data_IF_720567588851
#
_entry.id   IF_720567588851
#
_cell.length_a   1.000
_cell.length_b   1.000
_cell.length_c   1.000
_cell.angle_alpha   90.00
_cell.angle_beta   90.00
_cell.angle_gamma   90.00
#
_symmetry.space_group_name_H-M   'P 1'
#
loop_
_entity.id
_entity.type
_entity.pdbx_description
1 polymer ?
#
# COMPACT_ATOMS: atom_id res chain seq x y z
N UNK A 1 -2.00 -33.94 47.61
CA UNK A 1 -0.40 -33.67 48.20
C UNK A 1 0.27 -34.79 47.30
N UNK A 2 1.03 -34.16 46.40
CA UNK A 2 2.09 -34.47 45.16
C UNK A 2 2.54 -33.83 45.19
N UNK A 3 4.18 -33.68 45.63
CA UNK A 3 5.83 -32.52 45.05
C UNK A 3 6.09 -32.28 43.72
N UNK A 4 6.20 -31.77 43.32
CA UNK A 4 7.57 -31.54 42.09
C UNK A 4 8.46 -30.61 42.59
N UNK A 5 9.70 -30.56 43.12
CA UNK A 5 10.88 -30.07 43.01
C UNK A 5 11.51 -29.42 42.65
N UNK A 6 12.35 -28.35 42.63
CA UNK A 6 13.06 -27.86 41.42
C UNK A 6 14.63 -28.33 41.88
N UNK A 7 15.31 -27.37 40.51
CA UNK A 7 16.49 -26.99 40.03
C UNK A 7 16.88 -27.05 38.60
N UNK A 8 17.23 -25.70 38.57
CA UNK A 8 18.39 -24.64 38.92
C UNK A 8 19.54 -24.68 37.80
N UNK A 9 20.21 -24.15 37.33
CA UNK A 9 21.56 -23.65 36.84
C UNK A 9 21.68 -23.60 35.45
N UNK A 10 21.39 -22.14 34.76
CA UNK A 10 22.57 -21.35 34.43
C UNK A 10 23.93 -21.59 34.69
N UNK A 11 24.35 -21.82 33.26
CA UNK A 11 25.95 -21.02 32.61
C UNK A 11 25.76 -20.13 31.62
N UNK A 12 26.41 -19.06 31.62
CA UNK A 12 27.17 -18.15 30.93
C UNK A 12 28.09 -19.04 29.91
N UNK A 13 28.75 -18.75 28.82
CA UNK A 13 29.70 -18.38 28.15
C UNK A 13 29.90 -18.31 27.27
N UNK A 14 30.85 -16.61 27.60
CA UNK A 14 31.50 -15.41 26.30
C UNK A 14 32.31 -16.31 25.47
N UNK A 15 32.26 -16.23 24.19
CA UNK A 15 33.94 -16.40 23.57
C UNK A 15 33.90 -15.79 22.38
N UNK A 16 34.57 -14.06 22.83
CA UNK A 16 35.76 -13.12 21.92
C UNK A 16 36.82 -14.03 21.08
N UNK A 17 36.99 -14.18 19.96
CA UNK A 17 38.43 -14.43 19.45
C UNK A 17 38.55 -13.36 18.06
N UNK A 18 39.12 -12.44 18.23
CA UNK A 18 40.21 -11.60 17.48
C UNK A 18 41.19 -12.61 16.89
N UNK A 19 41.61 -13.12 15.96
CA UNK A 19 43.01 -12.99 15.07
C UNK A 19 42.95 -11.77 14.13
N UNK A 20 43.99 -11.01 13.79
CA UNK A 20 44.11 -10.27 13.13
C UNK A 20 45.77 -10.53 12.61
N UNK A 21 45.90 -10.40 11.00
CA UNK A 21 47.15 -9.53 10.73
C UNK A 21 47.42 -9.95 8.71
N UNK A 22 47.40 -8.36 7.78
CA UNK A 22 48.62 -8.63 6.96
C UNK A 22 48.37 -9.42 5.99
N UNK A 23 48.48 -8.16 4.48
CA UNK A 23 48.98 -7.06 4.05
C UNK A 23 48.74 -6.78 3.04
N UNK A 24 49.29 -6.28 2.39
CA UNK A 24 49.07 -4.78 0.97
C UNK A 24 49.78 -5.45 -0.40
N UNK A 25 48.84 -4.72 -1.31
CA UNK A 25 48.67 -5.02 -2.77
C UNK A 25 48.74 -3.46 -3.72
N UNK A 26 49.63 -3.09 -3.66
CA UNK A 26 49.66 -1.96 -4.48
C UNK A 26 49.35 -1.86 -6.31
N UNK A 27 49.70 -1.06 -6.89
CA UNK A 27 49.14 -1.04 -8.41
C UNK A 27 48.44 -0.49 -9.07
N UNK A 28 48.24 0.43 -9.27
CA UNK A 28 48.73 1.41 -11.08
C UNK A 28 47.95 0.79 -11.94
N UNK A 29 46.89 1.27 -13.04
CA UNK A 29 47.12 1.67 -14.38
C UNK A 29 45.90 2.24 -14.53
N UNK A 30 46.73 3.84 -15.25
CA UNK A 30 45.90 4.76 -15.84
C UNK A 30 45.96 3.88 -17.53
N UNK A 31 44.27 5.12 -18.37
CA UNK A 31 43.78 4.56 -19.10
C UNK A 31 42.63 5.56 -19.58
N UNK A 32 43.11 6.93 -20.62
CA UNK A 32 42.72 7.91 -20.79
C UNK A 32 42.11 6.76 -22.20
N UNK A 33 40.66 7.26 -22.98
CA UNK A 33 40.29 6.97 -24.71
C UNK A 33 39.24 7.94 -24.44
N UNK A 34 39.47 8.82 -25.55
CA UNK A 34 38.76 9.74 -26.04
C UNK A 34 38.38 8.94 -27.53
N UNK A 35 36.85 8.96 -28.00
CA UNK A 35 36.56 8.01 -29.06
C UNK A 35 34.98 8.92 -29.32
N UNK A 36 35.65 9.81 -30.42
CA UNK A 36 34.92 10.63 -31.16
C UNK A 36 33.79 9.47 -32.05
N UNK A 37 32.38 9.31 -32.33
CA UNK A 37 32.02 9.16 -33.74
C UNK A 37 30.70 9.72 -34.16
N UNK A 38 30.61 11.00 -34.92
CA UNK A 38 29.92 11.28 -35.94
C UNK A 38 29.05 10.67 -36.74
N UNK A 39 28.54 10.12 -37.16
CA UNK A 39 27.73 9.59 -38.86
C UNK A 39 26.23 9.38 -38.25
N UNK A 40 25.11 10.55 -39.18
CA UNK A 40 25.11 10.99 -40.86
C UNK A 40 25.48 9.85 -41.34
N UNK A 41 23.62 9.73 -41.70
CA UNK A 41 23.17 9.20 -43.13
C UNK A 41 21.40 9.06 -42.90
N UNK A 42 20.65 10.35 -42.92
CA UNK A 42 19.79 10.71 -44.36
C UNK A 42 19.40 9.33 -45.71
N UNK A 43 18.30 9.20 -45.78
CA UNK A 43 17.36 8.83 -46.94
C UNK A 43 16.38 7.79 -46.10
N UNK A 44 15.06 8.35 -46.10
CA UNK A 44 14.32 7.76 -47.08
C UNK A 44 13.74 7.02 -47.44
N UNK A 45 11.90 6.14 -47.16
CA UNK A 45 11.24 6.05 -48.23
C UNK A 45 9.93 6.34 -48.23
N UNK A 46 8.70 6.59 -48.97
CA UNK A 46 7.63 7.27 -49.08
C UNK A 46 7.13 6.05 -49.22
N UNK A 47 5.77 5.55 -49.11
CA UNK A 47 4.99 4.14 -49.72
C UNK A 47 3.47 4.48 -48.92
N UNK A 48 2.85 5.37 -49.70
CA UNK A 48 1.58 5.43 -49.95
C UNK A 48 1.05 4.47 -51.17
N UNK A 49 -0.09 3.34 -50.71
CA UNK A 49 -0.81 2.61 -51.68
C UNK A 49 -1.87 2.70 -51.08
N UNK A 50 -3.03 3.48 -52.16
CA UNK A 50 -4.29 2.96 -51.87
C UNK A 50 -4.62 1.83 -51.98
N UNK A 51 -5.86 0.96 -51.55
CA UNK A 51 -6.21 -0.29 -52.62
C UNK A 51 -7.72 0.11 -51.76
N UNK A 52 -8.59 0.75 -52.96
CA UNK A 52 -10.37 -0.01 -53.23
C UNK A 52 -11.08 -0.73 -51.75
N UNK A 53 -11.85 -0.12 -51.75
CA UNK A 53 -13.40 -0.84 -51.57
C UNK A 53 -13.87 -1.45 -52.35
N UNK A 54 -14.20 -2.83 -51.90
CA UNK A 54 -15.01 -3.94 -52.13
C UNK A 54 -16.22 -3.93 -51.90
N UNK A 55 -17.39 -3.68 -52.53
CA UNK A 55 -18.89 -4.21 -51.95
C UNK A 55 -19.19 -5.29 -52.52
N UNK A 56 -19.58 -6.28 -51.74
CA UNK A 56 -20.13 -7.47 -51.83
C UNK A 56 -21.13 -7.76 -50.87
N UNK A 57 -22.61 -7.69 -51.42
CA UNK A 57 -23.72 -7.92 -51.32
C UNK A 57 -23.76 -8.94 -51.45
N UNK A 58 -24.10 -10.46 -50.59
CA UNK A 58 -24.75 -11.66 -51.10
C UNK A 58 -25.57 -12.09 -49.39
N UNK A 59 -26.75 -12.39 -49.63
CA UNK A 59 -27.99 -13.08 -48.54
C UNK A 59 -27.41 -14.28 -48.51
N UNK A 60 -28.36 -14.68 -47.22
CA UNK A 60 -29.24 -16.08 -46.77
C UNK A 60 -28.12 -16.94 -46.33
N UNK A 61 -28.47 -17.20 -45.24
CA UNK A 61 -29.06 -18.14 -44.73
C UNK A 61 -29.49 -18.16 -42.98
N UNK A 62 -30.84 -18.31 -42.95
CA UNK A 62 -31.51 -18.86 -41.58
C UNK A 62 -30.81 -19.88 -40.96
N UNK A 63 -29.61 -19.84 -39.82
CA UNK A 63 -28.98 -20.08 -38.85
C UNK A 63 -30.00 -19.64 -37.11
N UNK A 64 -30.17 -20.70 -36.66
CA UNK A 64 -30.99 -20.28 -35.47
C UNK A 64 -30.11 -19.07 -34.72
N UNK A 65 -30.67 -17.95 -34.52
CA UNK A 65 -29.78 -17.04 -33.31
C UNK A 65 -30.26 -18.05 -32.01
N UNK A 66 -29.90 -18.84 -31.87
CA UNK A 66 -29.75 -19.08 -30.24
C UNK A 66 -28.38 -18.03 -29.57
N UNK A 67 -29.34 -17.45 -28.93
CA UNK A 67 -29.19 -16.86 -27.74
C UNK A 67 -27.87 -17.41 -26.96
N UNK A 68 -26.89 -17.30 -26.99
CA UNK A 68 -25.41 -17.25 -26.59
C UNK A 68 -24.94 -16.26 -26.03
N UNK A 69 -25.76 -15.72 -25.24
CA UNK A 69 -25.11 -14.79 -23.89
C UNK A 69 -24.08 -14.40 -24.20
N UNK A 70 -23.79 -13.51 -24.54
CA UNK A 70 -22.30 -12.62 -24.35
C UNK A 70 -22.47 -12.16 -22.97
N UNK A 71 -22.39 -13.15 -21.87
CA UNK A 71 -22.53 -12.46 -20.62
C UNK A 71 -21.39 -12.13 -20.35
N UNK A 72 -20.84 -11.27 -20.68
CA UNK A 72 -20.59 -9.44 -19.72
C UNK A 72 -21.70 -8.99 -19.20
N UNK A 73 -22.02 -9.78 -17.74
CA UNK A 73 -23.44 -9.49 -17.29
C UNK A 73 -23.71 -10.39 -16.02
N UNK A 74 -22.99 -10.75 -15.16
CA UNK A 74 -22.79 -11.58 -13.57
C UNK A 74 -22.10 -10.21 -13.11
N UNK A 75 -22.61 -9.08 -13.11
CA UNK A 75 -22.28 -7.66 -12.13
C UNK A 75 -23.24 -7.96 -11.05
N UNK A 76 -22.29 -8.64 -10.29
CA UNK A 76 -22.91 -8.57 -8.78
C UNK A 76 -24.14 -8.76 -8.21
N UNK A 77 -24.54 -9.74 -7.22
CA UNK A 77 -25.49 -10.22 -6.69
C UNK A 77 -26.10 -9.24 -5.67
N UNK A 78 -25.64 -7.44 -6.10
CA UNK A 78 -26.43 -6.80 -5.41
C UNK A 78 -27.61 -5.76 -6.07
N UNK A 79 -27.68 -6.17 -7.13
CA UNK A 79 -28.91 -6.15 -8.22
C UNK A 79 -28.47 -4.76 -9.27
N UNK A 80 -29.18 -4.08 -9.74
CA UNK A 80 -28.49 -3.35 -11.04
C UNK A 80 -28.00 -2.31 -10.31
N UNK A 81 -26.85 -2.16 -11.27
CA UNK A 81 -25.61 -0.58 -10.69
C UNK A 81 -26.15 0.30 -11.69
N UNK A 82 -25.72 1.60 -11.07
CA UNK A 82 -26.30 2.91 -11.44
C UNK A 82 -24.59 3.37 -11.43
N UNK A 83 -23.68 4.31 -12.65
CA UNK A 83 -22.65 4.71 -12.39
C UNK A 83 -22.95 6.31 -13.13
N UNK A 84 -23.19 7.22 -11.92
CA UNK A 84 -22.88 8.69 -11.98
C UNK A 84 -21.65 9.61 -11.69
N UNK A 85 -21.33 10.05 -13.29
CA UNK A 85 -20.26 11.18 -12.91
C UNK A 85 -20.20 12.50 -12.26
N UNK A 86 -19.68 12.22 -11.07
CA UNK A 86 -19.86 13.92 -10.03
C UNK A 86 -19.23 14.47 -10.68
N UNK A 87 -19.96 15.73 -10.84
CA UNK A 87 -18.93 17.48 -11.00
C UNK A 87 -19.20 18.27 -9.65
N UNK A 88 -20.42 18.06 -9.23
CA UNK A 88 -19.78 18.83 -7.49
C UNK A 88 -19.11 17.57 -7.07
N UNK A 89 -17.98 18.45 -6.28
CA UNK A 89 -17.60 17.47 -5.11
C UNK A 89 -17.84 18.03 -3.94
N UNK A 90 -18.17 18.92 -3.61
CA UNK A 90 -18.11 19.60 -2.19
C UNK A 90 -19.84 18.99 -1.39
N UNK A 91 -20.96 18.64 -2.32
CA UNK A 91 -21.99 18.47 -1.98
C UNK A 91 -21.83 16.90 -2.14
N UNK A 92 -22.49 16.41 -0.71
CA UNK A 92 -22.08 14.87 0.19
C UNK A 92 -23.39 13.93 -1.49
N UNK A 93 -22.94 12.94 -1.84
CA UNK A 93 -23.44 12.43 -2.63
C UNK A 93 -24.49 11.40 -2.29
N UNK A 94 -25.48 11.30 -2.41
CA UNK A 94 -26.65 10.52 -1.23
C UNK A 94 -25.58 9.19 -1.05
N UNK A 95 -26.41 9.03 0.70
CA UNK A 95 -25.88 7.71 1.13
C UNK A 95 -24.35 8.15 1.75
N UNK A 96 -23.78 9.64 1.44
CA UNK A 96 -22.63 9.60 2.06
C UNK A 96 -22.56 10.97 2.96
N UNK A 97 -21.79 10.61 4.34
CA UNK A 97 -21.93 11.95 4.79
C UNK A 97 -20.66 12.85 4.51
N UNK A 98 -20.02 13.47 3.78
CA UNK A 98 -18.46 14.21 3.26
C UNK A 98 -19.17 14.09 2.19
N UNK A 99 -18.92 15.16 1.78
CA UNK A 99 -18.50 15.40 -0.35
C UNK A 99 -17.57 14.98 -0.21
N UNK A 100 -16.90 14.83 -1.78
CA UNK A 100 -15.63 14.19 -1.93
C UNK A 100 -14.82 15.04 -1.75
N UNK A 101 -14.55 16.23 -2.38
CA UNK A 101 -13.62 16.94 -1.64
C UNK A 101 -13.03 16.54 -0.13
N UNK A 102 -13.84 16.15 0.71
CA UNK A 102 -13.11 16.60 2.19
C UNK A 102 -12.77 14.80 2.28
N UNK A 103 -13.18 14.17 1.47
CA UNK A 103 -12.93 12.49 1.18
C UNK A 103 -11.11 12.83 0.90
N UNK A 104 -11.30 13.66 -0.32
CA UNK A 104 -10.19 13.73 -0.27
C UNK A 104 -9.20 14.27 -0.29
N UNK A 105 -9.27 15.32 0.83
CA UNK A 105 -8.65 15.84 1.73
C UNK A 105 -8.11 14.82 2.33
N UNK A 106 -8.45 14.19 2.62
CA UNK A 106 -8.10 12.85 3.81
C UNK A 106 -7.47 11.65 3.27
N UNK A 107 -7.00 12.05 1.74
CA UNK A 107 -6.31 10.91 1.64
C UNK A 107 -4.38 11.92 0.52
N UNK A 108 -5.15 12.59 -0.13
CA UNK A 108 -4.77 13.24 -1.28
C UNK A 108 -3.18 13.91 -0.35
N UNK A 109 -1.90 13.50 -0.56
CA UNK A 109 -0.56 13.83 0.46
C UNK A 109 0.36 12.83 -0.02
N UNK A 110 1.34 13.24 0.15
CA UNK A 110 2.70 12.91 0.54
C UNK A 110 3.11 12.26 2.12
N UNK A 111 3.33 11.21 2.10
CA UNK A 111 3.35 10.23 3.01
C UNK A 111 4.64 9.21 2.93
N UNK A 112 5.83 9.72 4.52
CA UNK A 112 7.05 9.04 4.48
C UNK A 112 7.07 8.09 6.10
N UNK A 113 7.63 6.36 5.44
CA UNK A 113 7.00 5.43 6.43
C UNK A 113 8.38 4.47 6.11
N UNK A 114 7.73 3.23 6.33
CA UNK A 114 8.35 2.34 6.33
C UNK A 114 7.79 0.98 5.65
N UNK A 115 8.10 0.15 4.89
CA UNK A 115 7.73 -1.19 4.04
C UNK A 115 8.13 -2.11 5.05
N UNK A 116 7.81 -3.35 5.45
CA UNK A 116 8.34 -3.90 5.88
C UNK A 116 7.72 -5.56 5.04
N UNK A 117 8.58 -6.20 4.96
CA UNK A 117 8.04 -8.02 4.92
C UNK A 117 7.69 -8.80 5.74
N UNK A 118 6.74 -9.74 5.08
CA UNK A 118 6.60 -10.43 6.45
C UNK A 118 7.93 -11.57 6.30
N UNK A 119 8.66 -12.40 7.86
CA UNK A 119 9.10 -13.58 8.23
C UNK A 119 8.37 -14.66 7.27
N UNK A 120 9.13 -15.06 6.26
CA UNK A 120 8.98 -16.54 5.58
C UNK A 120 7.97 -17.78 6.91
N UNK A 121 6.57 -17.66 6.09
CA UNK A 121 6.30 -18.43 7.08
C UNK A 121 4.98 -19.38 6.00
N UNK A 122 5.45 -19.71 5.37
CA UNK A 122 4.62 -20.97 4.58
C UNK A 122 5.76 -21.50 3.84
N UNK A 123 4.70 -22.65 2.56
CA UNK A 123 5.48 -23.04 1.09
C UNK A 123 5.50 -22.55 0.38
N UNK A 124 5.31 -20.50 0.34
CA UNK A 124 5.36 -19.77 -0.39
C UNK A 124 6.54 -18.15 0.54
N UNK A 125 7.23 -17.74 -0.47
CA UNK A 125 8.01 -17.01 -0.25
C UNK A 125 8.57 -15.93 -0.94
N UNK A 126 8.76 -14.59 -0.10
CA UNK A 126 9.74 -13.85 -1.14
C UNK A 126 11.07 -13.87 -0.86
N UNK A 127 11.59 -13.12 -1.58
CA UNK A 127 13.64 -12.77 -1.41
C UNK A 127 13.32 -11.64 -0.41
N UNK A 128 12.91 -10.55 -0.46
CA UNK A 128 12.98 -9.67 0.99
C UNK A 128 12.05 -10.04 1.73
N UNK A 129 11.98 -11.30 2.42
CA UNK A 129 11.25 -12.31 3.41
C UNK A 129 12.16 -11.49 4.76
N UNK A 130 11.55 -11.06 5.67
CA UNK A 130 11.97 -10.20 6.72
C UNK A 130 12.76 -9.55 6.82
N UNK A 131 13.05 -8.66 5.85
CA UNK A 131 13.61 -7.40 6.12
C UNK A 131 12.79 -6.11 5.68
N UNK A 132 13.02 -4.65 5.54
CA UNK A 132 12.66 -3.97 5.64
C UNK A 132 13.21 -2.36 5.11
N UNK A 133 12.61 -1.77 4.45
CA UNK A 133 12.92 -0.57 3.51
C UNK A 133 12.24 0.76 4.17
N UNK A 134 12.75 2.14 3.57
CA UNK A 134 12.10 3.60 4.03
C UNK A 134 10.76 3.32 2.78
N UNK A 135 9.80 3.64 2.96
CA UNK A 135 9.04 4.11 1.97
C UNK A 135 8.90 5.63 1.85
N UNK A 136 7.83 6.30 0.52
CA UNK A 136 7.92 7.18 0.04
C UNK A 136 6.68 6.95 -0.81
N UNK A 137 5.79 7.44 -0.56
CA UNK A 137 4.47 7.68 -1.42
C UNK A 137 3.28 8.62 -1.33
N UNK A 138 2.93 9.22 -2.57
CA UNK A 138 1.97 9.99 -2.68
C UNK A 138 1.32 9.51 -3.29
N UNK A 139 -0.16 10.62 -2.89
CA UNK A 139 -1.65 10.29 -3.82
C UNK A 139 -1.84 11.64 -3.92
N UNK A 140 -1.66 11.71 -5.46
CA UNK A 140 -2.13 13.34 -5.82
C UNK A 140 -3.38 13.00 -6.74
N UNK A 141 -4.58 14.03 -6.78
CA UNK A 141 -5.90 14.11 -7.90
C UNK A 141 -5.70 15.16 -8.51
N UNK A 142 -5.25 15.20 -10.12
CA UNK A 142 -4.99 16.04 -10.83
C UNK A 142 -6.29 16.31 -11.90
N UNK A 143 -7.39 16.25 -11.41
CA UNK A 143 -8.65 16.37 -11.75
C UNK A 143 -9.46 15.00 -12.53
N UNK A 144 -8.66 13.94 -12.09
CA UNK A 144 -9.07 12.40 -12.49
C UNK A 144 -11.04 12.69 -12.09
N UNK A 145 -11.16 10.84 -13.12
CA UNK A 145 -12.95 11.45 -12.66
C UNK A 145 -13.32 10.57 -11.74
N UNK A 146 -14.29 11.25 -10.92
CA UNK A 146 -14.97 10.91 -9.65
C UNK A 146 -16.39 10.49 -10.39
N UNK A 147 -16.70 9.10 -9.99
CA UNK A 147 -18.16 8.63 -9.76
C UNK A 147 -18.35 8.20 -8.89
N UNK A 148 -20.19 8.29 -8.80
CA UNK A 148 -20.73 7.36 -7.42
C UNK A 148 -21.38 6.45 -8.35
N UNK A 149 -21.09 4.83 -7.80
CA UNK A 149 -21.45 3.66 -7.95
C UNK A 149 -22.90 3.83 -6.98
N UNK A 150 -23.85 3.39 -7.55
CA UNK A 150 -25.50 2.86 -6.76
C UNK A 150 -25.57 1.54 -7.41
N UNK A 151 -26.05 0.94 -6.00
CA UNK A 151 -26.74 0.01 -6.29
C UNK A 151 -27.85 -0.48 -5.50
N UNK A 152 -28.75 -1.26 -6.57
CA UNK A 152 -30.40 -1.22 -6.07
C UNK A 152 -30.51 -1.69 -4.69
N UNK A 153 -29.65 -2.98 -3.93
CA UNK A 153 -29.85 -3.68 -2.98
C UNK A 153 -29.05 -3.05 -1.80
N UNK A 154 -28.89 -1.45 -2.05
CA UNK A 154 -28.36 -0.87 -0.88
C UNK A 154 -28.40 -0.93 0.11
N UNK A 155 -27.56 -1.63 1.37
CA UNK A 155 -27.97 -1.88 3.05
C UNK A 155 -28.77 -3.30 3.02
N UNK A 156 -28.59 -4.38 1.95
CA UNK A 156 -29.27 -5.71 1.90
C UNK A 156 -28.16 -6.30 1.68
N UNK A 157 -28.38 -7.55 2.31
CA UNK A 157 -27.47 -9.10 1.59
C UNK A 157 -27.42 -9.24 0.51
N UNK A 158 -26.30 -9.77 -0.30
CA UNK A 158 -26.75 -10.21 -1.31
C UNK A 158 -27.20 -11.30 -1.38
N UNK A 159 -28.30 -11.67 -2.16
CA UNK A 159 -29.03 -13.18 -1.95
C UNK A 159 -29.58 -13.43 -1.16
N UNK A 160 -29.90 -12.52 0.25
CA UNK A 160 -30.56 -12.53 1.45
C UNK A 160 -29.15 -13.64 2.51
N UNK A 161 -27.90 -13.88 2.23
CA UNK A 161 -26.98 -14.47 3.06
C UNK A 161 -27.02 -14.04 4.31
N UNK A 162 -27.07 -14.70 5.13
CA UNK A 162 -26.48 -14.39 6.45
C UNK A 162 -25.54 -14.36 6.36
N UNK A 163 -24.47 -13.79 7.16
CA UNK A 163 -23.09 -13.33 7.34
C UNK A 163 -22.49 -12.98 6.10
N UNK A 164 -23.08 -12.42 5.42
CA UNK A 164 -22.24 -11.80 3.83
C UNK A 164 -22.00 -10.58 4.52
N UNK A 165 -21.49 -9.59 3.32
CA UNK A 165 -21.09 -8.17 3.35
C UNK A 165 -22.63 -7.64 3.08
N UNK A 166 -23.21 -6.97 3.38
CA UNK A 166 -24.28 -5.44 2.66
C UNK A 166 -23.53 -5.14 1.56
N UNK A 167 -24.40 -4.73 0.53
CA UNK A 167 -24.22 -4.45 -0.62
C UNK A 167 -24.17 -2.82 -0.23
N UNK A 168 -23.00 -1.78 -0.58
CA UNK A 168 -22.44 -0.64 -0.35
C UNK A 168 -22.84 0.11 -1.62
N UNK A 169 -23.25 1.20 -1.56
CA UNK A 169 -22.67 2.38 -2.78
C UNK A 169 -21.20 2.80 -2.78
N UNK A 170 -20.95 2.77 -3.27
CA UNK A 170 -19.79 3.47 -3.12
C UNK A 170 -18.99 4.77 -4.00
N UNK A 171 -17.90 5.68 -3.82
CA UNK A 171 -17.84 6.87 -4.37
C UNK A 171 -16.34 5.88 -4.94
N UNK A 172 -15.84 6.12 -6.26
CA UNK A 172 -14.92 5.80 -7.24
C UNK A 172 -13.84 7.14 -7.44
N UNK A 173 -12.59 7.46 -7.72
CA UNK A 173 -11.72 8.43 -7.94
C UNK A 173 -11.18 8.34 -8.64
N UNK A 174 -10.47 8.42 -9.79
CA UNK A 174 -9.27 8.54 -10.38
C UNK A 174 -8.16 9.51 -10.05
N UNK A 175 -6.64 8.90 -9.09
CA UNK A 175 -5.72 9.76 -8.67
C UNK A 175 -4.84 9.13 -9.58
N UNK A 176 -3.78 9.68 -9.01
CA UNK A 176 -2.36 9.18 -9.52
C UNK A 176 -1.44 8.85 -8.21
N UNK A 177 -0.88 7.57 -8.42
CA UNK A 177 -0.20 7.50 -6.97
C UNK A 177 1.52 6.70 -7.42
N UNK A 178 1.97 7.93 -6.49
CA UNK A 178 3.81 7.83 -6.45
C UNK A 178 4.16 6.61 -5.17
N UNK A 179 4.89 5.41 -5.81
CA UNK A 179 4.79 4.57 -4.57
C UNK A 179 6.73 4.18 -4.77
N UNK A 180 7.34 4.01 -3.98
CA UNK A 180 8.52 3.91 -4.13
C UNK A 180 9.56 3.63 -2.67
N UNK A 181 10.40 2.41 -2.50
CA UNK A 181 10.84 1.98 -1.47
C UNK A 181 12.60 2.12 -1.96
N UNK A 182 13.61 2.30 -0.54
CA UNK A 182 14.62 3.22 -1.18
C UNK A 182 15.75 1.42 -1.49
N UNK A 183 15.40 0.80 -1.55
CA UNK A 183 16.07 -0.74 -1.85
C UNK A 183 15.78 -0.85 -3.13
N UNK A 184 14.39 0.21 -3.69
CA UNK A 184 14.81 0.08 -5.09
C UNK A 184 13.31 -1.01 -5.77
N UNK A 185 12.86 -1.44 -4.83
CA UNK A 185 11.96 -2.89 -5.41
C UNK A 185 10.88 -2.14 -5.95
N UNK A 186 10.50 -0.77 -5.16
CA UNK A 186 9.15 -0.16 -6.25
C UNK A 186 9.93 0.91 -6.08
N UNK A 187 9.26 1.30 -7.63
CA UNK A 187 9.67 2.81 -8.03
C UNK A 187 8.42 2.95 -8.82
N UNK A 188 7.17 2.71 -8.31
CA UNK A 188 5.53 2.90 -9.21
C UNK A 188 5.26 3.81 -9.33
N UNK A 189 4.99 4.67 -10.58
CA UNK A 189 4.27 5.81 -10.70
C UNK A 189 2.74 5.06 -11.63
N UNK A 190 1.81 5.10 -10.80
CA UNK A 190 0.77 4.63 -11.44
C UNK A 190 -0.55 5.71 -11.77
N UNK A 191 -1.00 6.20 -13.31
CA UNK A 191 -1.63 6.81 -13.47
C UNK A 191 -3.22 6.15 -13.31
N UNK A 192 -4.04 6.72 -12.69
CA UNK A 192 -5.35 6.19 -12.68
C UNK A 192 -5.70 4.99 -11.88
N UNK A 193 -5.02 5.28 -10.61
CA UNK A 193 -5.37 4.57 -9.48
C UNK A 193 -7.00 4.69 -9.19
N UNK A 194 -7.75 3.80 -8.81
CA UNK A 194 -9.33 3.71 -8.34
C UNK A 194 -8.83 3.91 -6.65
N UNK A 195 -9.01 5.20 -6.34
CA UNK A 195 -9.49 5.14 -4.91
C UNK A 195 -11.28 5.23 -4.99
N UNK A 196 -11.23 4.66 -3.62
CA UNK A 196 -12.95 3.98 -3.46
C UNK A 196 -13.04 4.24 -1.72
N UNK A 197 -14.17 5.03 -1.38
CA UNK A 197 -15.18 5.07 -0.66
C UNK A 197 -16.14 4.39 -0.35
N UNK A 198 -16.61 3.64 1.00
CA UNK A 198 -18.02 2.79 0.79
C UNK A 198 -18.99 3.56 1.67
N UNK A 199 -20.24 3.91 1.20
CA UNK A 199 -20.79 4.53 2.24
C UNK A 199 -21.55 3.70 3.72
N UNK A 200 -21.15 2.11 3.48
CA UNK A 200 -21.49 1.38 4.79
C UNK A 200 -20.24 1.33 5.10
N UNK A 201 -19.95 1.56 6.54
CA UNK A 201 -18.60 1.94 7.29
C UNK A 201 -17.78 3.05 7.24
N UNK A 202 -16.40 2.81 6.79
CA UNK A 202 -15.14 4.02 6.74
C UNK A 202 -15.93 4.14 5.42
N UNK A 203 -15.96 5.86 5.39
CA UNK A 203 -16.10 6.77 4.08
C UNK A 203 -14.55 7.61 3.82
N UNK A 204 -13.88 6.44 4.61
CA UNK A 204 -12.01 7.26 4.17
C UNK A 204 -11.80 6.19 2.86
N UNK A 205 -10.97 6.79 2.49
CA UNK A 205 -10.56 6.54 0.82
C UNK A 205 -9.84 5.13 1.19
N UNK A 206 -9.45 4.36 0.06
CA UNK A 206 -8.59 2.92 0.41
C UNK A 206 -8.41 3.07 -1.50
N UNK A 207 -7.64 2.00 -1.54
CA UNK A 207 -7.02 1.63 -2.93
C UNK A 207 -6.76 0.65 -3.09
N UNK A 208 -6.70 -0.43 -3.87
CA UNK A 208 -6.41 -1.77 -4.42
C UNK A 208 -5.93 -1.78 -5.80
N UNK A 209 -4.78 -1.30 -6.07
CA UNK A 209 -3.76 -1.72 -7.07
C UNK A 209 -3.25 -2.89 -7.49
N UNK A 210 -4.02 -3.72 -8.47
CA UNK A 210 -2.91 -4.60 -8.89
C UNK A 210 -1.52 -4.35 -9.90
N UNK A 211 -0.58 -5.03 -9.19
CA UNK A 211 0.56 -4.71 -9.99
C UNK A 211 1.20 -5.71 -11.32
N UNK A 212 0.79 -5.03 -12.24
CA UNK A 212 1.76 -6.04 -13.44
C UNK A 212 3.36 -5.46 -13.74
N UNK A 213 3.71 -7.00 -13.98
CA UNK A 213 5.25 -6.79 -13.63
C UNK A 213 5.84 -6.98 -14.98
N UNK A 214 4.77 -6.65 -16.08
CA UNK A 214 5.57 -6.15 -17.19
C UNK A 214 5.85 -4.62 -17.63
N UNK A 215 4.82 -3.64 -17.10
CA UNK A 215 5.17 -2.49 -17.12
C UNK A 215 5.77 -1.98 -15.56
N UNK A 216 5.74 -2.93 -14.20
CA UNK A 216 6.38 -2.46 -13.09
C UNK A 216 7.78 -1.82 -12.65
N UNK A 217 7.92 -0.55 -12.59
CA UNK A 217 9.30 0.09 -12.89
C UNK A 217 10.11 -0.19 -11.54
N UNK A 218 9.93 -0.68 -10.47
CA UNK A 218 10.80 -1.02 -9.71
C UNK A 218 11.86 -2.62 -10.09
N UNK A 219 12.38 -2.94 -9.04
CA UNK A 219 13.24 -4.43 -9.10
C UNK A 219 12.32 -5.71 -8.88
N UNK A 220 10.83 -5.12 -7.91
CA UNK A 220 9.95 -6.72 -7.42
C UNK A 220 9.67 -7.29 -9.02
N UNK A 221 9.85 -8.43 -9.17
CA UNK A 221 9.42 -9.29 -10.22
C UNK A 221 9.14 -10.64 -9.60
N UNK A 222 7.86 -11.44 -10.89
CA UNK A 222 6.99 -12.58 -10.24
C UNK A 222 8.07 -13.77 -9.90
N UNK A 223 9.99 -13.71 -10.45
CA UNK A 223 10.85 -14.81 -9.67
C UNK A 223 11.92 -13.89 -8.35
N UNK A 224 10.96 -12.77 -7.67
CA UNK A 224 11.11 -12.48 -5.82
C UNK A 224 10.53 -13.81 -5.19
N UNK A 225 9.62 -14.41 -5.79
CA UNK A 225 8.54 -15.01 -5.40
C UNK A 225 8.92 -16.48 -5.39
N UNK A 226 9.06 -17.78 -4.16
CA UNK A 226 9.81 -18.71 -4.55
C UNK A 226 7.80 -19.53 -4.07
N UNK A 227 7.53 -20.16 -5.06
CA UNK A 227 5.89 -20.28 -5.20
C UNK A 227 6.15 -21.99 -5.51
N UNK A 228 7.37 -22.78 -4.31
CA UNK A 228 7.48 -23.96 -4.90
C UNK A 228 7.16 -24.46 -6.32
N UNK A 229 7.45 -25.86 -6.59
CA UNK A 229 7.37 -26.95 -8.22
C UNK A 229 6.04 -26.13 -8.93
N UNK A 230 4.74 -26.02 -8.03
CA UNK A 230 3.72 -26.09 -8.92
C UNK A 230 2.58 -24.79 -8.51
N UNK A 231 3.43 -24.18 -7.75
CA UNK A 231 2.62 -22.56 -7.74
C UNK A 231 2.96 -22.06 -8.66
N UNK A 232 1.86 -21.05 -9.44
CA UNK A 232 1.78 -19.96 -10.08
C UNK A 232 0.89 -18.40 -9.23
N UNK A 233 2.03 -17.48 -9.76
CA UNK A 233 1.54 -15.80 -9.56
C UNK A 233 0.33 -15.56 -10.47
N UNK A 234 -0.30 -15.40 -9.29
CA UNK A 234 -2.13 -14.91 -10.34
C UNK A 234 -2.14 -13.19 -10.41
N UNK A 235 -1.54 -12.77 -9.21
CA UNK A 235 -2.07 -11.61 -8.93
C UNK A 235 -1.42 -11.26 -7.65
N UNK A 236 -0.60 -10.05 -8.13
CA UNK A 236 0.09 -8.97 -6.70
C UNK A 236 -0.57 -7.54 -6.62
N UNK A 237 -0.91 -7.57 -5.56
CA UNK A 237 -2.33 -6.37 -4.93
C UNK A 237 -1.13 -5.99 -3.84
N UNK A 238 -0.82 -4.76 -4.12
CA UNK A 238 -0.20 -3.01 -3.10
C UNK A 238 -2.37 -2.70 -2.77
N UNK A 239 -2.25 -3.31 -1.83
CA UNK A 239 -3.40 -2.06 -0.90
C UNK A 239 -3.14 -0.97 -0.03
N UNK A 240 -3.72 0.30 -0.38
CA UNK A 240 -3.64 0.78 0.84
C UNK A 240 -4.93 1.75 1.58
N UNK A 241 -5.03 1.95 2.86
CA UNK A 241 -6.46 2.58 3.57
C UNK A 241 -5.98 4.06 3.92
N UNK A 242 -6.57 5.04 4.34
CA UNK A 242 -6.17 6.38 5.25
C UNK A 242 -7.00 6.52 6.42
N UNK A 243 -6.42 6.88 7.04
CA UNK A 243 -7.03 7.26 8.16
C UNK A 243 -6.52 8.63 9.10
N UNK A 244 -7.78 9.80 8.87
CA UNK A 244 -7.93 11.30 9.14
C UNK A 244 -8.74 11.02 10.34
N UNK A 245 -8.63 12.32 11.04
CA UNK A 245 -9.25 12.76 11.86
C UNK A 245 -10.81 12.62 11.91
N UNK A 246 -11.42 11.97 11.02
CA UNK A 246 -12.69 12.63 10.52
C UNK A 246 -13.22 13.80 10.02
N UNK A 247 -14.40 13.81 9.62
CA UNK A 247 -14.97 15.14 9.31
C UNK A 247 -13.80 15.52 7.95
N UNK A 248 -13.73 14.87 7.22
CA UNK A 248 -12.70 15.68 6.30
C UNK A 248 -11.41 16.27 6.59
N UNK A 249 -10.57 16.42 7.45
CA UNK A 249 -9.60 16.48 7.83
C UNK A 249 -8.67 15.77 7.02
N UNK A 250 -7.50 16.38 6.54
CA UNK A 250 -5.98 15.01 5.63
C UNK A 250 -5.52 14.27 6.83
N UNK A 251 -5.54 13.13 6.22
CA UNK A 251 -4.84 12.11 6.39
C UNK A 251 -3.78 11.90 7.50
N UNK A 252 -3.47 11.64 8.49
CA UNK A 252 -1.98 11.88 9.84
C UNK A 252 -1.56 10.87 8.47
N UNK A 253 -1.87 9.74 8.67
CA UNK A 253 -1.46 7.89 8.33
C UNK A 253 -1.97 7.69 7.22
N UNK A 254 -1.26 6.57 6.65
CA UNK A 254 -1.78 5.60 6.01
C UNK A 254 -1.00 4.19 6.06
N UNK A 255 -2.21 2.95 5.52
CA UNK A 255 -1.54 1.72 6.13
C UNK A 255 -1.73 0.57 5.08
N UNK A 256 -1.05 0.06 4.81
CA UNK A 256 -1.47 -0.98 3.46
C UNK A 256 -0.68 -2.53 3.70
N UNK A 257 -1.09 -2.93 2.63
CA UNK A 257 0.05 -3.97 2.96
C UNK A 257 -0.03 -4.48 1.36
N UNK A 258 1.06 -5.63 0.59
CA UNK A 258 0.79 -6.23 -0.51
C UNK A 258 1.20 -7.77 -0.42
N UNK A 259 -0.28 -8.14 -0.81
CA UNK A 259 -0.35 -9.32 -0.59
C UNK A 259 -0.59 -9.83 -2.30
N UNK A 260 -0.14 -11.35 -2.08
CA UNK A 260 0.06 -12.20 -3.30
C UNK A 260 -1.51 -13.28 -3.27
N UNK A 261 -1.87 -13.68 -4.84
CA UNK A 261 -2.61 -14.52 -5.11
C UNK A 261 -1.55 -15.28 -5.52
N UNK A 262 -1.65 -16.88 -5.16
CA UNK A 262 -1.80 -17.96 -5.98
C UNK A 262 -2.23 -19.52 -6.16
N UNK A 263 -1.87 -19.60 -7.82
CA UNK A 263 -2.94 -20.89 -8.14
C UNK A 263 -1.79 -22.28 -8.12
N UNK A 264 -2.70 -23.43 -7.79
CA UNK A 264 -1.73 -24.47 -8.39
C UNK A 264 -2.33 -25.38 -9.05
N UNK A 265 -2.18 -26.03 -9.92
CA UNK A 265 -2.47 -26.57 -11.14
C UNK A 265 -3.52 -28.08 -10.97
N UNK A 266 -3.46 -28.13 -9.42
CA UNK A 266 -4.39 -29.36 -9.38
C UNK A 266 -5.53 -29.25 -8.53
N UNK A 267 -5.66 -27.56 -7.70
CA UNK A 267 -6.32 -27.36 -7.29
C UNK A 267 -7.10 -26.17 -7.28
N UNK A 268 -7.13 -25.61 -8.41
CA UNK A 268 -7.31 -24.44 -9.05
C UNK A 268 -7.22 -22.81 -8.13
N UNK A 269 -6.97 -22.78 -6.82
CA UNK A 269 -6.58 -21.93 -5.67
C UNK A 269 -5.59 -22.44 -4.81
N UNK A 270 -4.81 -22.02 -4.54
CA UNK A 270 -3.97 -22.35 -2.83
C UNK A 270 -4.34 -21.45 -1.61
N UNK A 271 -4.61 -19.99 -2.00
CA UNK A 271 -4.57 -18.40 -1.36
C UNK A 271 -4.47 -17.41 -1.52
N UNK A 272 -4.86 -16.83 -0.88
CA UNK A 272 -4.48 -14.78 -0.97
C UNK A 272 -3.99 -14.60 0.48
N UNK A 273 -3.13 -13.59 0.40
CA UNK A 273 -2.28 -13.38 1.41
C UNK A 273 -1.78 -12.34 1.66
N UNK A 274 -1.34 -11.51 2.31
CA UNK A 274 -0.39 -10.34 2.74
C UNK A 274 0.87 -11.27 3.04
N UNK A 275 1.98 -10.27 1.92
CA UNK A 275 3.29 -10.28 2.69
C UNK A 275 4.13 -9.63 2.77
N UNK A 276 3.67 -8.25 2.58
CA UNK A 276 4.29 -7.20 3.30
C UNK A 276 3.63 -6.46 3.72
N UNK A 277 3.83 -5.87 4.86
CA UNK A 277 2.79 -4.65 5.22
C UNK A 277 3.39 -3.26 5.48
N UNK A 278 3.05 -2.06 5.22
CA UNK A 278 3.52 -0.89 5.43
C UNK A 278 2.51 0.01 5.94
N UNK A 279 3.01 1.32 6.86
CA UNK A 279 2.44 2.77 7.52
C UNK A 279 3.60 3.87 7.18
N UNK A 280 2.81 4.75 7.02
CA UNK A 280 3.53 6.10 6.66
C UNK A 280 2.37 7.24 7.19
N UNK A 281 3.33 7.84 7.27
CA UNK A 281 3.20 9.25 8.12
C UNK A 281 3.02 10.17 6.92
N UNK A 282 1.97 11.37 6.74
CA UNK A 282 1.66 12.01 6.21
C UNK A 282 3.01 13.36 6.34
N UNK A 283 3.70 14.00 5.18
CA UNK A 283 4.84 14.49 5.41
C UNK A 283 4.38 15.90 6.16
N UNK A 284 5.02 16.46 7.03
CA UNK A 284 4.44 17.56 7.69
C UNK A 284 4.34 17.67 8.69
N UNK A 285 3.65 16.64 9.10
CA UNK A 285 3.27 15.80 10.31
C UNK A 285 4.36 16.55 11.85
N UNK A 286 5.16 16.61 11.35
CA UNK A 286 6.19 17.24 12.14
C UNK A 286 6.30 18.37 12.44
N UNK A 287 5.30 19.28 11.88
CA UNK A 287 5.20 20.60 11.81
C UNK A 287 3.96 20.41 12.87
N UNK A 288 2.93 19.87 12.85
CA UNK A 288 1.54 19.32 13.78
C UNK A 288 2.33 19.24 15.58
N UNK A 289 3.45 18.51 15.38
CA UNK A 289 3.81 18.43 16.68
C UNK A 289 4.91 19.11 16.71
N UNK A 290 4.57 20.37 16.79
CA UNK A 290 5.08 21.87 17.07
C UNK A 290 6.39 22.37 17.73
N UNK A 291 7.24 21.36 17.61
CA UNK A 291 8.68 21.16 18.23
C UNK A 291 8.63 20.65 19.89
N UNK A 292 7.98 19.82 20.20
CA UNK A 292 7.99 18.87 21.63
C UNK A 292 9.71 18.87 22.04
N UNK A 293 10.28 19.35 23.04
CA UNK A 293 11.05 19.62 23.91
C UNK A 293 11.60 17.86 24.25
N UNK A 294 12.76 17.88 24.95
CA UNK A 294 13.25 17.04 25.49
C UNK A 294 12.15 16.50 26.48
N UNK A 295 11.71 15.11 26.25
CA UNK A 295 10.91 14.80 27.52
C UNK A 295 9.12 14.64 27.15
N UNK A 296 8.88 15.55 26.47
CA UNK A 296 7.42 15.48 25.93
C UNK A 296 6.72 14.62 24.69
N UNK A 297 6.04 13.92 24.80
CA UNK A 297 5.49 13.29 23.66
C UNK A 297 3.87 14.27 23.34
N UNK A 298 4.34 13.97 21.90
CA UNK A 298 2.97 14.32 20.64
C UNK A 298 1.82 13.80 21.38
N UNK A 299 1.05 14.01 21.19
CA UNK A 299 -0.37 13.73 21.60
C UNK A 299 -1.22 13.56 19.95
N UNK A 300 -0.89 12.81 18.98
CA UNK A 300 -1.37 12.92 17.64
C UNK A 300 -3.31 12.80 17.70
N UNK A 301 -3.56 12.61 18.83
CA UNK A 301 -5.31 12.73 18.96
C UNK A 301 -5.84 13.68 19.39
N UNK A 302 -6.67 14.30 18.70
CA UNK A 302 -6.98 15.66 19.14
C UNK A 302 -6.73 16.96 18.50
N UNK A 303 -7.93 17.80 18.32
CA UNK A 303 -7.56 19.23 18.16
C UNK A 303 -6.70 20.00 18.28
N UNK A 304 -6.13 19.91 17.42
CA UNK A 304 -4.23 20.33 17.17
C UNK A 304 -4.17 21.87 17.57
N UNK A 305 -4.28 21.90 18.72
CA UNK A 305 -3.79 23.59 19.35
C UNK A 305 -2.52 23.29 19.73
N UNK A 306 -1.78 24.63 20.19
CA UNK A 306 -0.23 24.35 20.73
C UNK A 306 0.33 24.05 22.10
N UNK A 307 -0.95 22.78 22.14
CA UNK A 307 -0.66 22.03 23.77
C UNK A 307 -0.66 20.28 23.48
N UNK A 308 -0.17 20.37 22.27
CA UNK A 308 -0.04 18.87 22.17
C UNK A 308 1.03 17.81 22.64
N UNK A 309 1.84 18.58 22.88
CA UNK A 309 3.18 18.07 23.83
C UNK A 309 2.45 17.62 25.49
N UNK A 310 2.59 16.55 25.59
CA UNK A 310 2.45 16.24 27.32
C UNK A 310 3.41 15.87 27.68
N UNK A 311 3.86 15.98 28.86
CA UNK A 311 5.34 15.61 29.62
C UNK A 311 5.26 14.38 29.68
N UNK A 312 5.97 13.59 29.51
CA UNK A 312 6.62 12.03 29.89
C UNK A 312 5.94 11.59 30.90
N UNK A 313 5.05 10.59 31.25
CA UNK A 313 4.86 10.02 32.55
C UNK A 313 6.11 10.19 33.52
N UNK A 314 6.16 10.50 34.53
CA UNK A 314 7.12 10.49 35.55
C UNK A 314 8.05 9.00 35.77
N UNK A 315 6.96 8.07 35.56
CA UNK A 315 7.94 7.05 35.36
C UNK A 315 8.71 7.04 34.03
N UNK A 316 8.78 7.08 32.77
CA UNK A 316 9.44 7.26 31.97
C UNK A 316 10.76 8.36 31.81
N UNK A 317 10.65 9.52 32.34
CA UNK A 317 11.28 10.14 32.74
C UNK A 317 12.92 9.61 33.21
N UNK A 318 12.77 8.67 34.27
CA UNK A 318 14.21 7.95 34.48
C UNK A 318 14.60 6.70 33.44
N UNK A 319 13.95 5.85 32.62
CA UNK A 319 14.37 5.09 32.26
C UNK A 319 13.11 5.13 30.73
N UNK A 320 13.85 5.91 29.83
CA UNK A 320 12.53 5.92 28.22
C UNK A 320 12.48 4.80 27.96
N UNK A 321 11.41 3.56 28.23
CA UNK A 321 11.68 2.38 27.16
C UNK A 321 10.02 1.61 27.09
N UNK A 322 9.89 1.31 25.92
CA UNK A 322 8.59 0.78 25.47
C UNK A 322 7.34 -0.11 26.79
N UNK A 323 7.91 -0.84 27.92
CA UNK A 323 7.90 -1.21 28.90
C UNK A 323 7.11 0.07 29.83
N UNK A 324 7.41 1.11 30.38
CA UNK A 324 7.22 2.17 31.10
C UNK A 324 5.64 2.96 30.14
N UNK A 325 5.59 2.90 28.61
CA UNK A 325 4.52 3.00 28.13
C UNK A 325 3.35 2.33 28.15
N UNK A 326 3.57 1.08 28.44
CA UNK A 326 2.72 -0.35 28.08
C UNK A 326 1.64 -0.73 29.36
N UNK A 327 2.12 0.62 30.21
CA UNK A 327 1.08 0.22 31.94
C UNK A 327 -0.28 1.24 31.72
N UNK A 328 -0.36 2.18 30.78
CA UNK A 328 -1.55 2.76 30.61
C UNK A 328 -2.63 2.76 29.53
N UNK A 329 -1.65 3.00 28.46
CA UNK A 329 -2.39 3.68 27.26
C UNK A 329 -2.25 3.45 26.12
N UNK A 330 -1.65 1.78 26.05
CA UNK A 330 -1.12 1.40 24.54
C UNK A 330 -2.72 1.00 24.05
N UNK A 331 -3.72 1.90 23.66
CA UNK A 331 -4.53 1.28 22.88
C UNK A 331 -4.88 2.19 21.31
N UNK A 332 -4.17 1.57 20.64
CA UNK A 332 -4.23 1.64 18.84
C UNK A 332 -3.27 3.44 18.72
N UNK A 333 -2.02 2.52 18.47
CA UNK A 333 -0.79 3.59 18.26
C UNK A 333 -0.30 4.84 18.68
N UNK A 334 0.74 5.08 19.28
CA UNK A 334 1.24 6.21 20.08
C UNK A 334 2.81 6.74 19.29
N UNK A 335 3.11 7.79 18.67
CA UNK A 335 4.39 8.33 18.15
C UNK A 335 4.81 8.80 19.80
N UNK A 336 5.96 8.65 20.16
CA UNK A 336 7.08 8.77 20.72
C UNK A 336 8.46 9.42 20.37
N UNK A 337 8.61 11.03 20.58
CA UNK A 337 9.72 11.36 20.20
C UNK A 337 11.15 10.97 21.08
N UNK A 338 11.94 10.30 20.70
CA UNK A 338 13.02 10.63 21.49
C UNK A 338 14.35 11.47 20.76
N UNK A 339 15.25 12.23 21.26
CA UNK A 339 16.15 12.63 21.19
C UNK A 339 17.39 11.82 21.29
N UNK A 340 17.99 10.49 20.37
CA UNK A 340 18.69 10.16 20.71
C UNK A 340 20.16 11.10 20.46
N UNK A 341 21.77 10.79 21.41
CA UNK A 341 22.53 11.57 21.57
C UNK A 341 23.05 11.35 20.33
N UNK A 342 23.34 12.27 19.04
CA UNK A 342 23.28 12.64 17.86
C UNK A 342 22.38 13.03 17.09
N UNK A 343 21.15 13.53 17.20
CA UNK A 343 20.18 13.92 16.68
C UNK A 343 19.68 12.97 15.59
N UNK A 344 19.43 12.03 16.12
CA UNK A 344 18.91 10.81 15.64
C UNK A 344 17.43 10.94 16.32
N UNK A 345 16.02 11.40 15.56
CA UNK A 345 14.76 10.65 16.23
C UNK A 345 14.24 9.20 16.02
N UNK A 346 14.43 8.73 17.23
CA UNK A 346 13.56 7.15 17.27
C UNK A 346 12.08 7.28 17.37
N UNK A 347 11.45 7.12 16.59
CA UNK A 347 10.10 7.22 16.59
C UNK A 347 9.66 5.29 17.24
N UNK A 348 9.03 5.45 18.20
CA UNK A 348 8.74 3.88 18.67
C UNK A 348 6.88 4.04 17.74
N UNK A 349 6.56 3.63 16.88
CA UNK A 349 5.01 2.88 16.56
C UNK A 349 5.06 1.73 16.80
N UNK A 350 3.91 1.96 18.21
CA UNK A 350 3.60 0.37 18.60
C UNK A 350 2.42 -0.33 17.92
N UNK A 351 2.64 -0.70 17.28
CA UNK A 351 1.88 -2.05 16.52
C UNK A 351 0.86 -2.87 17.26
N UNK A 352 -0.38 -2.22 17.32
CA UNK A 352 -1.43 -2.70 17.93
C UNK A 352 -1.43 -4.48 17.53
N UNK A 353 -1.67 -5.74 18.25
CA UNK A 353 -1.66 -7.06 17.95
C UNK A 353 -2.63 -6.97 16.58
#
# INVERSE_FOLDING_TARGET
MTTYRLSSSTALALSLACFACTGPGDDEDSGDEQGDTAGDTTETDSGAEDSETDTGTEDSETGADDTTDTGEGNQGSCGEVTVTVLRDLQTAPNTFELGVEAMLASAVGSYAGTFSWYAPDGPYTADAAGTSAGLEFEVRYEGGEVRLVEYALHGELPEGQLGGEPCSNRVEVDAVLDFATDDGLFAEQAVAIELRASALGSQALSFRHELDFEVHAGELAEASFDLGETGELRMVQLGASFQGEGGGAPAVAASGSLAIEVLETELDFVGFGPVASYFGLAEGVEDLCGGCGDGELCQAWGDFGESSCEGLPAVCEAEPNCGCVGGAVCGDALLACVEGEGGTVSMVICAGP
#
